data_IF_961250553764
#
_entry.id   IF_961250553764
#
_cell.length_a   1.000
_cell.length_b   1.000
_cell.length_c   1.000
_cell.angle_alpha   90.00
_cell.angle_beta   90.00
_cell.angle_gamma   90.00
#
_symmetry.space_group_name_H-M   'P 1'
#
loop_
_entity.id
_entity.type
_entity.pdbx_description
1 polymer ?
#
# COMPACT_ATOMS: atom_id res chain seq x y z
N UNK A 1 8.01 42.76 -8.38
CA UNK A 1 9.32 44.19 -8.36
C UNK A 1 10.12 43.48 -8.09
N UNK A 2 11.23 43.31 -9.02
CA UNK A 2 12.39 42.73 -8.49
C UNK A 2 13.54 43.37 -7.64
N UNK A 3 14.26 43.38 -6.56
CA UNK A 3 14.45 44.27 -6.19
C UNK A 3 16.06 44.88 -6.62
N UNK A 4 16.41 45.70 -6.49
CA UNK A 4 17.75 46.47 -7.15
C UNK A 4 19.39 46.03 -6.36
N UNK A 5 20.08 45.02 -7.20
CA UNK A 5 21.45 44.76 -7.36
C UNK A 5 21.85 44.96 -6.23
N UNK A 6 22.25 46.71 -6.05
CA UNK A 6 22.66 47.16 -4.53
C UNK A 6 22.07 47.21 -3.12
N UNK A 7 20.95 46.68 -3.21
CA UNK A 7 20.33 46.87 -1.86
C UNK A 7 20.59 45.09 -1.58
N UNK A 8 20.67 44.20 -2.66
CA UNK A 8 21.13 43.29 -2.67
C UNK A 8 22.39 42.14 -1.74
N UNK A 9 23.44 43.36 -2.51
CA UNK A 9 24.77 44.04 -2.24
C UNK A 9 25.08 44.12 -0.62
N UNK A 10 24.03 45.10 0.23
CA UNK A 10 23.97 45.41 1.28
C UNK A 10 23.60 44.19 2.32
N UNK A 11 22.36 43.39 1.75
CA UNK A 11 21.96 42.30 2.54
C UNK A 11 23.15 40.76 2.54
N UNK A 12 23.84 41.40 1.25
CA UNK A 12 24.10 40.22 1.60
C UNK A 12 26.41 39.85 2.61
N UNK A 13 26.78 41.23 3.56
CA UNK A 13 27.13 41.09 4.38
C UNK A 13 26.30 40.31 6.01
N UNK A 14 25.33 39.98 5.58
CA UNK A 14 24.55 39.22 6.68
C UNK A 14 24.27 38.24 6.24
N UNK A 15 24.59 36.88 6.85
CA UNK A 15 24.63 36.89 8.44
C UNK A 15 26.58 37.49 8.48
N UNK A 16 26.55 38.19 10.08
CA UNK A 16 27.92 38.14 10.73
C UNK A 16 28.72 37.03 10.98
N UNK A 17 28.27 35.95 11.29
CA UNK A 17 28.92 35.05 11.42
C UNK A 17 27.57 33.43 11.41
N UNK A 18 28.24 32.62 10.86
CA UNK A 18 27.72 31.37 10.69
C UNK A 18 28.04 30.32 11.06
N UNK A 19 26.91 30.21 12.62
CA UNK A 19 27.75 28.59 13.25
C UNK A 19 28.08 27.10 12.06
N UNK A 20 28.91 26.32 11.94
CA UNK A 20 28.86 25.01 11.38
C UNK A 20 27.28 24.42 11.64
N UNK A 21 27.22 23.65 10.81
CA UNK A 21 26.09 23.04 11.11
C UNK A 21 25.81 22.04 11.77
N UNK A 22 24.49 22.09 12.67
CA UNK A 22 24.19 21.15 14.02
C UNK A 22 24.35 19.55 13.20
N UNK A 23 24.99 18.95 13.38
CA UNK A 23 24.96 17.22 13.09
C UNK A 23 23.86 16.84 13.98
N UNK A 24 22.65 15.70 12.72
CA UNK A 24 21.85 15.27 13.85
C UNK A 24 22.63 14.41 14.60
N UNK A 25 21.94 14.06 15.68
CA UNK A 25 22.83 12.41 16.55
C UNK A 25 22.61 11.58 15.90
N UNK A 26 21.88 11.29 15.12
CA UNK A 26 21.56 10.09 14.22
C UNK A 26 20.83 10.21 13.54
N UNK A 27 21.68 10.63 12.21
CA UNK A 27 21.64 11.14 10.80
C UNK A 27 21.63 9.95 9.99
N UNK A 28 21.39 8.44 10.37
CA UNK A 28 21.66 7.34 9.72
C UNK A 28 20.75 7.37 8.19
N UNK A 29 20.99 7.95 7.50
CA UNK A 29 20.52 7.09 6.06
C UNK A 29 20.73 5.76 6.53
N UNK A 30 19.76 4.97 6.06
CA UNK A 30 19.90 3.47 5.54
C UNK A 30 20.59 2.62 4.67
N UNK A 31 21.73 1.99 5.49
CA UNK A 31 22.76 1.57 4.30
C UNK A 31 22.28 0.55 2.77
N UNK A 32 20.77 0.30 3.70
CA UNK A 32 19.89 -0.40 2.52
C UNK A 32 18.94 0.13 2.15
N UNK A 33 18.29 -0.18 1.07
CA UNK A 33 17.03 0.19 0.86
C UNK A 33 16.04 -0.48 1.59
N UNK A 34 15.29 0.85 2.05
CA UNK A 34 14.14 0.18 3.24
C UNK A 34 12.98 1.10 2.98
N UNK A 35 12.20 -0.18 3.30
CA UNK A 35 10.66 0.30 2.68
C UNK A 35 9.88 0.45 4.38
N UNK A 36 9.49 1.43 4.07
CA UNK A 36 8.17 1.92 5.03
C UNK A 36 7.16 1.56 5.11
N UNK A 37 6.47 0.64 6.06
CA UNK A 37 5.38 0.09 5.68
C UNK A 37 4.20 0.18 7.01
N UNK A 38 2.88 -0.23 6.99
CA UNK A 38 2.45 -0.18 8.18
C UNK A 38 3.05 -1.43 8.92
N UNK A 39 2.66 -1.48 10.14
CA UNK A 39 3.16 -3.06 11.16
C UNK A 39 2.57 -4.28 10.69
N UNK A 40 3.57 -5.16 10.67
CA UNK A 40 2.99 -6.59 10.48
C UNK A 40 1.87 -7.43 11.56
N UNK A 41 1.04 -7.94 11.09
CA UNK A 41 0.08 -8.34 12.16
C UNK A 41 0.64 -9.40 13.79
N UNK A 42 1.85 -9.99 13.27
CA UNK A 42 2.79 -10.57 14.50
C UNK A 42 4.36 -10.39 13.85
N UNK A 43 5.23 -10.12 15.13
CA UNK A 43 6.07 -10.05 15.25
C UNK A 43 6.86 -10.86 14.65
N UNK A 44 7.16 -11.87 13.85
CA UNK A 44 7.89 -13.19 13.50
C UNK A 44 7.07 -12.78 11.80
N UNK A 45 6.32 -11.53 11.02
CA UNK A 45 6.04 -11.64 10.15
C UNK A 45 6.75 -10.47 9.38
N UNK A 46 7.24 -10.26 8.47
CA UNK A 46 7.72 -9.20 8.07
C UNK A 46 6.94 -8.44 6.62
N UNK A 47 5.66 -9.20 6.50
CA UNK A 47 4.36 -8.90 5.24
C UNK A 47 3.43 -7.55 6.02
N UNK A 48 3.26 -6.54 5.50
CA UNK A 48 1.96 -5.22 6.55
C UNK A 48 0.90 -6.15 6.04
N UNK A 49 0.31 -5.52 7.06
CA UNK A 49 -1.15 -5.19 7.25
C UNK A 49 -1.77 -4.79 6.52
N UNK A 50 -1.31 -3.58 5.60
CA UNK A 50 -1.57 -2.56 4.56
C UNK A 50 -2.10 -3.24 2.92
N UNK A 51 -3.02 -3.18 2.44
CA UNK A 51 -3.27 -3.66 0.44
C UNK A 51 -1.82 -3.00 0.13
N UNK A 52 -2.08 -1.54 0.47
CA UNK A 52 -0.73 -0.80 -0.48
C UNK A 52 0.58 -1.22 -0.57
N UNK A 53 0.78 -1.00 1.32
CA UNK A 53 2.06 -1.67 1.62
C UNK A 53 2.33 -2.89 0.88
N UNK A 54 1.67 -4.33 1.04
CA UNK A 54 1.90 -5.33 0.58
C UNK A 54 2.21 -5.68 -0.90
N UNK A 55 1.27 -4.73 -1.79
CA UNK A 55 1.45 -4.58 -2.98
C UNK A 55 2.35 -4.12 -3.47
N UNK A 56 3.23 -3.34 -2.96
CA UNK A 56 4.44 -2.59 -3.07
C UNK A 56 5.62 -3.71 -2.35
N UNK A 57 5.71 -3.93 -1.60
CA UNK A 57 6.29 -5.26 -0.82
C UNK A 57 6.64 -6.88 -1.79
N UNK A 58 5.08 -7.22 -2.78
CA UNK A 58 4.98 -7.85 -3.68
C UNK A 58 5.73 -7.35 -4.83
N UNK A 59 5.09 -6.20 -5.19
CA UNK A 59 5.68 -5.84 -6.57
C UNK A 59 7.83 -6.23 -6.65
N UNK A 60 8.22 -5.09 -5.48
CA UNK A 60 9.87 -5.48 -5.54
C UNK A 60 10.13 -6.99 -5.10
N UNK A 61 9.40 -7.81 -4.60
CA UNK A 61 9.80 -8.75 -4.51
C UNK A 61 9.76 -10.10 -5.74
N UNK A 62 8.23 -9.68 -6.70
CA UNK A 62 8.47 -10.54 -8.07
C UNK A 62 8.83 -10.23 -9.24
N UNK A 63 9.63 -8.60 -8.82
CA UNK A 63 10.24 -7.81 -9.71
C UNK A 63 11.94 -9.16 -9.48
N UNK A 64 12.27 -9.62 -8.25
CA UNK A 64 13.55 -9.82 -8.17
C UNK A 64 14.77 -8.84 -7.29
N UNK A 65 14.14 -8.26 -6.72
CA UNK A 65 14.77 -7.04 -5.93
C UNK A 65 14.41 -7.84 -4.47
N UNK A 66 16.52 -8.41 -3.76
CA UNK A 66 15.88 -8.73 -2.75
C UNK A 66 16.42 -7.67 -1.84
N UNK A 67 16.82 -8.65 -0.37
CA UNK A 67 17.78 -7.28 0.75
C UNK A 67 17.37 -6.24 1.00
N UNK A 68 16.12 -5.57 0.97
CA UNK A 68 15.44 -4.54 1.47
C UNK A 68 15.08 -4.80 2.68
N UNK A 69 15.23 -3.62 3.66
CA UNK A 69 14.94 -3.63 4.91
C UNK A 69 13.27 -2.91 5.05
N UNK A 70 12.68 -3.46 6.10
CA UNK A 70 11.91 -3.15 6.66
C UNK A 70 11.70 -2.21 7.88
N UNK A 71 10.65 -0.89 7.63
CA UNK A 71 10.84 -0.30 8.78
C UNK A 71 8.85 -0.18 9.31
N UNK A 72 8.61 0.17 10.43
CA UNK A 72 7.21 0.10 10.49
C UNK A 72 7.08 1.25 11.85
N UNK A 73 8.05 1.53 12.40
CA UNK A 73 8.07 2.32 13.55
C UNK A 73 7.56 3.70 13.39
N UNK A 74 7.07 4.36 11.85
CA UNK A 74 7.17 5.68 11.35
C UNK A 74 5.46 5.70 11.06
N UNK A 75 4.64 6.77 11.40
CA UNK A 75 3.49 6.69 11.10
C UNK A 75 2.91 7.20 10.07
N UNK A 76 1.60 7.31 9.09
CA UNK A 76 1.39 7.81 7.89
C UNK A 76 1.37 9.33 7.73
N UNK A 77 1.43 10.16 9.01
CA UNK A 77 1.48 11.24 8.82
C UNK A 77 2.87 12.02 8.51
N UNK A 78 3.64 11.07 9.27
CA UNK A 78 5.39 11.02 9.17
C UNK A 78 5.76 10.61 8.00
N UNK A 79 5.23 9.56 6.47
CA UNK A 79 5.14 9.60 5.32
C UNK A 79 5.26 10.80 4.14
N UNK A 80 6.11 10.69 3.70
CA UNK A 80 5.83 11.50 2.28
C UNK A 80 4.59 11.72 1.81
N UNK A 81 3.49 12.35 1.96
CA UNK A 81 2.20 13.20 1.63
C UNK A 81 1.43 12.15 2.63
N UNK A 82 1.63 11.76 3.34
CA UNK A 82 1.21 11.67 4.80
C UNK A 82 0.29 9.81 4.48
N UNK A 83 1.24 9.75 3.47
CA UNK A 83 0.83 8.13 3.10
C UNK A 83 2.10 7.02 3.58
N UNK A 84 1.42 6.02 3.64
CA UNK A 84 2.64 4.27 3.39
C UNK A 84 2.25 3.80 2.09
N UNK A 85 2.83 3.04 1.70
CA UNK A 85 4.55 3.17 1.93
C UNK A 85 5.54 3.77 1.04
N UNK A 86 6.18 4.26 1.42
CA UNK A 86 7.52 5.24 1.22
C UNK A 86 9.00 4.03 1.14
N UNK A 87 9.62 4.55 0.19
CA UNK A 87 11.18 3.94 0.27
C UNK A 87 12.04 4.84 0.48
N UNK A 88 13.01 4.25 1.55
CA UNK A 88 14.09 4.92 1.92
C UNK A 88 15.24 4.83 1.40
N UNK A 89 16.12 5.34 0.17
CA UNK A 89 17.12 5.08 -0.33
C UNK A 89 18.26 5.39 0.51
N UNK A 90 19.73 4.71 0.31
CA UNK A 90 21.03 5.03 1.20
C UNK A 90 21.17 6.18 0.66
N UNK A 91 20.99 6.72 -0.79
CA UNK A 91 21.53 8.09 -0.51
C UNK A 91 20.57 9.29 0.15
N UNK A 92 19.81 9.10 1.15
CA UNK A 92 18.97 9.79 1.97
C UNK A 92 18.20 10.21 1.22
N UNK A 93 17.19 9.88 -0.14
CA UNK A 93 16.04 10.01 -0.92
C UNK A 93 14.81 9.09 -0.19
N UNK A 94 13.73 9.94 -0.36
CA UNK A 94 12.75 9.18 0.27
C UNK A 94 11.88 9.70 -0.73
N UNK A 95 11.23 8.03 -1.44
CA UNK A 95 10.24 8.08 -2.58
C UNK A 95 9.09 7.75 -2.06
N UNK A 96 8.14 8.17 -2.70
CA UNK A 96 6.65 8.00 -2.53
C UNK A 96 6.50 6.98 -2.92
N UNK A 97 4.96 6.42 -3.30
CA UNK A 97 4.70 4.87 -3.93
C UNK A 97 4.93 4.67 -5.40
N UNK A 98 4.41 6.14 -5.91
CA UNK A 98 3.99 6.56 -7.63
C UNK A 98 6.00 6.10 -8.06
N UNK A 99 6.67 6.51 -7.05
CA UNK A 99 8.03 6.35 -7.92
C UNK A 99 8.64 5.03 -7.51
N UNK A 100 8.30 4.42 -6.89
CA UNK A 100 8.78 2.90 -6.55
C UNK A 100 9.34 1.74 -8.16
N UNK A 101 8.12 1.58 -9.26
CA UNK A 101 8.58 0.99 -10.23
C UNK A 101 9.58 1.80 -11.14
N UNK A 102 9.85 3.10 -11.19
CA UNK A 102 10.33 3.72 -12.05
C UNK A 102 12.44 3.43 -11.17
N UNK A 103 12.53 3.64 -9.59
CA UNK A 103 13.40 3.14 -8.78
C UNK A 103 13.60 1.48 -9.37
N UNK A 104 12.70 0.91 -9.23
CA UNK A 104 12.87 -0.69 -9.66
C UNK A 104 13.58 -0.95 -11.03
N UNK A 105 12.83 -0.47 -11.75
CA UNK A 105 13.15 -0.09 -13.47
C UNK A 105 14.65 0.00 -13.43
N UNK A 106 15.05 1.31 -12.94
CA UNK A 106 16.71 1.56 -12.88
C UNK A 106 17.55 0.76 -12.28
N UNK A 107 16.84 0.33 -11.11
CA UNK A 107 18.34 -0.77 -10.02
C UNK A 107 18.16 -1.94 -10.89
N UNK A 108 17.53 -2.28 -11.92
CA UNK A 108 17.34 -3.68 -12.68
C UNK A 108 18.09 -3.30 -14.34
N UNK A 109 18.36 -2.32 -14.42
CA UNK A 109 18.36 -1.66 -16.00
C UNK A 109 17.58 -2.57 -17.13
N UNK A 110 16.60 -2.39 -16.21
CA UNK A 110 15.18 -3.18 -17.14
C UNK A 110 14.51 -1.80 -18.08
N UNK A 111 14.95 -0.87 -18.43
CA UNK A 111 14.09 0.30 -18.94
C UNK A 111 13.26 0.28 -20.34
N UNK A 112 13.46 -1.39 -20.90
CA UNK A 112 13.34 -1.27 -22.13
C UNK A 112 12.35 -2.73 -21.65
N UNK A 113 11.50 -3.16 -20.60
CA UNK A 113 10.63 -4.00 -20.13
C UNK A 113 9.10 -3.62 -20.55
N UNK A 114 8.78 -3.54 -22.11
CA UNK A 114 7.60 -2.93 -22.67
C UNK A 114 6.59 -3.31 -22.27
N UNK A 115 6.34 -4.85 -21.65
CA UNK A 115 4.69 -5.83 -21.19
C UNK A 115 4.87 -6.11 -19.83
N UNK A 116 6.34 -5.43 -19.17
CA UNK A 116 6.23 -5.62 -17.36
C UNK A 116 5.94 -7.13 -16.78
N UNK A 117 6.88 -7.76 -17.90
CA UNK A 117 5.97 -9.31 -17.34
C UNK A 117 4.98 -10.15 -18.37
N UNK A 118 4.16 -9.45 -18.96
CA UNK A 118 2.91 -9.60 -19.28
C UNK A 118 3.06 -10.45 -20.88
N UNK A 119 2.60 -11.45 -20.97
CA UNK A 119 2.73 -12.18 -22.25
C UNK A 119 2.28 -11.69 -23.89
N UNK A 120 1.59 -10.63 -23.69
CA UNK A 120 1.16 -9.69 -24.71
C UNK A 120 0.39 -8.66 -24.50
N UNK A 121 0.54 -7.79 -24.84
CA UNK A 121 -0.68 -6.19 -24.71
C UNK A 121 -1.86 -6.39 -24.84
N UNK A 122 -2.77 -7.78 -25.25
CA UNK A 122 -3.59 -8.19 -24.84
C UNK A 122 -4.07 -8.51 -23.14
N UNK A 123 -3.01 -8.97 -22.87
CA UNK A 123 -3.12 -9.26 -21.14
C UNK A 123 -3.24 -8.44 -20.64
N UNK A 124 -2.04 -7.41 -21.34
CA UNK A 124 -1.67 -5.90 -20.27
C UNK A 124 -3.10 -5.63 -20.51
N UNK A 125 -3.93 -5.01 -21.77
CA UNK A 125 -4.46 -4.46 -21.22
C UNK A 125 -5.88 -5.34 -20.94
N UNK A 126 -6.12 -6.11 -20.76
CA UNK A 126 -7.47 -7.20 -19.62
C UNK A 126 -6.76 -7.07 -18.47
N UNK A 127 -5.13 -6.73 -18.18
CA UNK A 127 -5.36 -6.91 -16.54
C UNK A 127 -5.81 -5.26 -15.77
N UNK A 128 -5.82 -3.97 -16.54
CA UNK A 128 -6.68 -3.44 -15.72
C UNK A 128 -7.83 -3.45 -15.96
N UNK A 129 -8.43 -4.10 -16.55
CA UNK A 129 -10.15 -4.48 -16.02
C UNK A 129 -9.85 -5.15 -14.40
N UNK A 130 -8.92 -6.16 -14.45
CA UNK A 130 -8.91 -6.96 -12.72
C UNK A 130 -8.19 -5.87 -12.19
N UNK A 131 -7.47 -5.11 -12.32
CA UNK A 131 -7.14 -4.05 -11.58
C UNK A 131 -8.60 -3.40 -10.53
N UNK A 132 -9.36 -2.91 -11.74
CA UNK A 132 -10.37 -2.20 -11.18
C UNK A 132 -11.57 -3.18 -10.66
N UNK A 133 -11.46 -3.98 -10.85
CA UNK A 133 -12.13 -5.46 -10.26
C UNK A 133 -11.79 -5.56 -8.69
N UNK A 134 -10.17 -5.45 -9.02
CA UNK A 134 -9.53 -5.86 -6.75
C UNK A 134 -10.27 -4.15 -6.25
N UNK A 135 -9.74 -3.46 -7.08
CA UNK A 135 -9.56 -2.02 -6.36
C UNK A 135 -11.16 -1.81 -6.00
N UNK A 136 -12.13 -2.02 -6.43
CA UNK A 136 -13.60 -2.18 -6.60
C UNK A 136 -13.86 -2.76 -5.47
N UNK A 137 -14.73 -3.83 -6.29
CA UNK A 137 -15.33 -4.56 -5.35
C UNK A 137 -14.36 -5.83 -4.14
N UNK A 138 -13.54 -6.28 -4.29
CA UNK A 138 -12.65 -7.01 -3.46
C UNK A 138 -12.12 -5.85 -2.53
N UNK A 139 -11.75 -4.92 -2.65
CA UNK A 139 -11.62 -3.25 -1.52
C UNK A 139 -12.54 -3.22 -0.60
N UNK A 140 -14.06 -3.32 -1.26
CA UNK A 140 -14.93 -2.51 -0.94
C UNK A 140 -15.70 -3.48 0.61
N UNK A 141 -15.33 -4.73 -0.22
CA UNK A 141 -15.50 -6.20 0.82
C UNK A 141 -14.46 -6.25 2.39
N UNK A 142 -13.26 -5.93 1.80
CA UNK A 142 -12.57 -5.76 2.60
C UNK A 142 -12.71 -4.49 3.85
N UNK A 143 -12.73 -3.20 3.61
CA UNK A 143 -13.39 -2.41 4.13
C UNK A 143 -14.34 -2.66 4.70
N UNK A 144 -15.37 -3.61 4.55
CA UNK A 144 -16.53 -3.61 5.26
C UNK A 144 -16.24 -4.42 6.23
N UNK A 145 -15.41 -5.77 6.10
CA UNK A 145 -14.87 -6.40 6.67
C UNK A 145 -14.00 -6.58 8.13
N UNK A 146 -13.53 -5.20 8.26
CA UNK A 146 -12.73 -4.90 9.20
C UNK A 146 -13.37 -4.91 10.38
N UNK A 147 -13.16 -5.13 11.49
CA UNK A 147 -13.63 -4.73 12.88
C UNK A 147 -13.81 -3.44 13.24
N UNK A 148 -15.51 -3.23 13.67
CA UNK A 148 -15.46 -2.05 14.16
C UNK A 148 -14.96 -1.67 15.48
N UNK A 149 -14.08 -0.89 15.06
CA UNK A 149 -13.85 -0.24 16.47
C UNK A 149 -14.60 -0.21 17.74
N UNK A 150 -14.66 -0.98 18.59
CA UNK A 150 -15.03 -0.91 19.89
C UNK A 150 -15.30 0.36 20.88
N UNK A 151 -16.63 1.06 21.10
CA UNK A 151 -16.98 2.32 21.25
C UNK A 151 -15.83 3.13 22.28
N UNK A 152 -15.85 1.85 23.40
CA UNK A 152 -14.88 1.74 24.77
C UNK A 152 -12.99 2.29 24.56
N UNK A 153 -12.65 1.09 23.25
CA UNK A 153 -11.56 1.76 22.97
C UNK A 153 -11.41 3.19 22.12
N UNK A 154 -11.93 3.14 21.12
CA UNK A 154 -11.99 4.95 21.17
C UNK A 154 -12.27 5.64 22.02
N UNK A 155 -12.22 5.56 22.75
CA UNK A 155 -12.25 6.68 24.63
C UNK A 155 -11.29 6.52 25.57
N UNK A 156 -10.66 5.05 25.32
CA UNK A 156 -9.59 4.83 26.46
C UNK A 156 -8.05 4.70 25.90
N UNK A 157 -8.08 4.85 24.16
CA UNK A 157 -6.91 4.61 23.63
C UNK A 157 -6.71 5.60 22.90
N UNK A 158 -5.02 6.61 23.18
CA UNK A 158 -4.84 7.58 22.55
C UNK A 158 -4.20 7.55 21.17
N UNK A 159 -4.62 8.06 20.01
CA UNK A 159 -4.37 7.81 18.59
C UNK A 159 -3.56 7.34 18.13
N UNK A 160 -3.66 5.97 17.98
CA UNK A 160 -2.98 5.11 17.12
C UNK A 160 -3.64 5.42 15.46
N UNK A 161 -3.04 5.79 14.76
CA UNK A 161 -3.49 6.32 13.30
C UNK A 161 -4.79 5.75 12.94
N UNK A 162 -5.94 6.89 12.91
CA UNK A 162 -7.40 6.68 12.67
C UNK A 162 -7.36 6.03 11.53
N UNK A 163 -7.82 4.78 11.50
CA UNK A 163 -8.63 3.83 10.33
C UNK A 163 -9.26 4.90 10.08
N UNK A 164 -9.55 5.53 8.80
CA UNK A 164 -10.32 6.60 7.91
C UNK A 164 -11.79 6.05 7.57
N UNK A 165 -12.83 5.87 8.30
CA UNK A 165 -13.89 5.07 7.64
C UNK A 165 -14.26 5.94 6.28
N UNK A 166 -14.79 5.06 5.27
CA UNK A 166 -15.08 5.47 3.76
C UNK A 166 -15.91 6.10 3.91
N UNK A 167 -17.10 6.81 4.49
CA UNK A 167 -17.39 8.50 4.50
C UNK A 167 -16.86 9.34 4.83
N UNK A 168 -14.78 9.31 5.12
CA UNK A 168 -14.17 10.36 5.03
C UNK A 168 -12.92 10.50 3.92
N UNK A 169 -13.46 9.34 2.83
CA UNK A 169 -12.45 9.06 1.52
C UNK A 169 -13.47 10.01 0.55
N UNK A 170 -14.70 9.73 1.07
CA UNK A 170 -15.98 9.93 -0.66
C UNK A 170 -16.87 11.57 -0.34
N UNK A 171 -16.19 11.70 0.92
CA UNK A 171 -17.20 13.32 1.37
C UNK A 171 -15.92 14.04 2.35
N UNK A 172 -16.23 15.75 1.59
CA UNK A 172 -15.24 16.52 2.02
C UNK A 172 -16.15 16.81 3.65
N UNK A 173 -14.80 16.67 4.29
CA UNK A 173 -15.40 16.51 5.89
C UNK A 173 -16.14 17.64 6.24
N UNK A 174 -17.72 17.42 6.97
CA UNK A 174 -18.57 18.09 7.26
C UNK A 174 -17.78 19.20 8.15
N UNK A 175 -18.18 20.39 7.70
CA UNK A 175 -17.61 21.44 8.32
C UNK A 175 -17.31 20.97 10.52
N UNK A 176 -16.76 21.30 11.42
CA UNK A 176 -16.83 21.11 12.68
C UNK A 176 -18.13 21.44 13.73
N UNK A 177 -19.15 22.30 12.95
CA UNK A 177 -20.25 22.29 13.95
C UNK A 177 -21.30 21.39 13.51
N UNK A 178 -21.32 20.56 12.20
CA UNK A 178 -22.29 19.48 12.19
C UNK A 178 -22.12 18.00 12.93
N UNK A 179 -21.09 18.06 13.79
CA UNK A 179 -20.70 16.67 14.36
C UNK A 179 -21.15 16.52 15.82
N UNK A 180 -21.65 17.97 16.47
CA UNK A 180 -22.28 17.64 17.62
C UNK A 180 -23.71 17.88 18.16
N UNK A 181 -24.82 17.96 16.79
CA UNK A 181 -25.44 18.96 17.37
C UNK A 181 -26.84 17.73 16.28
N UNK A 182 -26.33 16.67 15.58
CA UNK A 182 -26.74 15.72 14.55
C UNK A 182 -27.26 14.43 14.90
N UNK A 183 -28.32 14.44 15.56
CA UNK A 183 -28.89 12.96 15.68
C UNK A 183 -29.13 12.17 14.16
N UNK A 184 -29.01 12.79 13.19
CA UNK A 184 -28.91 12.13 11.84
C UNK A 184 -27.86 12.13 11.35
N UNK A 185 -27.36 11.15 11.46
CA UNK A 185 -26.04 10.98 10.05
C UNK A 185 -26.07 11.46 8.81
N UNK A 186 -25.35 12.67 8.03
CA UNK A 186 -25.53 12.59 6.50
C UNK A 186 -25.54 11.30 5.77
N UNK A 187 -26.90 11.47 5.20
CA UNK A 187 -27.09 10.21 4.37
C UNK A 187 -26.55 10.13 2.75
N UNK A 188 -25.44 9.50 2.88
CA UNK A 188 -24.87 8.77 1.72
C UNK A 188 -25.98 7.77 1.61
N UNK A 189 -25.68 7.08 -0.15
CA UNK A 189 -26.11 6.43 -0.78
C UNK A 189 -26.11 5.08 0.19
N UNK A 190 -27.53 4.34 0.61
CA UNK A 190 -26.84 3.31 1.32
C UNK A 190 -26.41 1.90 0.52
N UNK A 191 -24.34 1.58 0.77
CA UNK A 191 -24.17 0.53 -0.22
C UNK A 191 -25.01 -0.64 0.91
N UNK A 192 -25.58 -1.25 0.00
CA UNK A 192 -26.02 -2.72 0.66
C UNK A 192 -24.69 -3.49 0.62
N UNK A 193 -24.67 -4.10 1.87
CA UNK A 193 -23.73 -4.96 2.06
C UNK A 193 -23.53 -6.38 1.28
N UNK A 194 -25.28 -6.58 1.77
CA UNK A 194 -25.67 -7.88 0.40
C UNK A 194 -24.80 -7.99 -0.96
N UNK A 195 -24.94 -6.66 -1.15
CA UNK A 195 -24.37 -6.46 -2.85
C UNK A 195 -22.81 -6.71 -2.67
N UNK A 196 -22.58 -5.75 -2.02
CA UNK A 196 -20.71 -6.25 -1.87
C UNK A 196 -20.79 -7.51 -1.80
N UNK A 197 -21.21 -8.27 -1.03
CA UNK A 197 -20.29 -9.60 -0.83
C UNK A 197 -21.12 -10.53 -1.50
N UNK A 198 -22.71 -10.25 -2.89
CA UNK A 198 -22.30 -10.62 -4.16
C UNK A 198 -21.56 -10.73 -4.82
N UNK A 199 -21.20 -9.10 -5.32
CA UNK A 199 -19.86 -9.22 -6.36
C UNK A 199 -18.38 -9.80 -5.81
N UNK A 200 -18.51 -9.63 -4.35
CA UNK A 200 -16.93 -10.10 -3.99
C UNK A 200 -16.82 -11.34 -4.16
N UNK A 201 -17.83 -12.14 -4.35
CA UNK A 201 -18.00 -13.65 -4.39
C UNK A 201 -18.20 -14.00 -5.94
N UNK A 202 -18.17 -13.25 -6.58
CA UNK A 202 -18.38 -13.45 -7.81
C UNK A 202 -17.00 -12.86 -8.41
N UNK A 203 -16.26 -11.69 -8.18
CA UNK A 203 -15.35 -11.53 -8.03
C UNK A 203 -14.10 -12.42 -8.19
N UNK A 204 -13.85 -13.41 -6.50
CA UNK A 204 -13.23 -14.08 -6.40
C UNK A 204 -13.05 -15.51 -7.06
N UNK A 205 -14.89 -15.65 -7.78
CA UNK A 205 -14.70 -16.59 -8.58
C UNK A 205 -14.22 -16.68 -9.70
N UNK A 206 -14.53 -15.64 -10.32
CA UNK A 206 -13.48 -15.34 -11.41
C UNK A 206 -12.06 -15.16 -11.41
N UNK A 207 -11.20 -14.62 -10.25
CA UNK A 207 -10.48 -14.86 -10.13
C UNK A 207 -9.50 -15.87 -10.24
N UNK A 208 -10.20 -17.09 -9.53
CA UNK A 208 -9.79 -18.28 -9.34
C UNK A 208 -9.60 -19.39 -10.61
N UNK A 209 -11.10 -18.74 -11.29
CA UNK A 209 -11.40 -18.92 -12.64
C UNK A 209 -10.19 -18.99 -13.61
N UNK A 210 -10.17 -17.72 -13.75
CA UNK A 210 -8.83 -17.37 -14.49
C UNK A 210 -7.40 -17.26 -14.31
N UNK A 211 -6.87 -17.68 -12.41
CA UNK A 211 -5.81 -18.52 -12.35
C UNK A 211 -5.69 -19.82 -13.09
N UNK A 212 -7.00 -20.49 -13.11
CA UNK A 212 -6.79 -22.33 -13.10
C UNK A 212 -6.04 -22.94 -12.79
N UNK A 213 -5.16 -23.53 -13.84
CA UNK A 213 -3.94 -23.88 -13.24
C UNK A 213 -2.35 -23.54 -13.63
N UNK A 214 -2.76 -22.21 -13.69
CA UNK A 214 -1.31 -21.21 -14.54
C UNK A 214 -0.35 -20.93 -13.33
N UNK A 215 0.51 -20.64 -13.63
CA UNK A 215 1.36 -20.39 -12.76
C UNK A 215 1.56 -18.76 -12.31
N UNK A 216 1.41 -18.17 -13.14
CA UNK A 216 0.92 -16.83 -13.06
C UNK A 216 0.11 -16.49 -13.77
N UNK A 217 -0.74 -15.16 -13.38
CA UNK A 217 -2.25 -14.34 -13.96
C UNK A 217 -1.39 -13.99 -15.55
N UNK A 218 -2.93 -14.58 -16.03
CA UNK A 218 -2.80 -14.04 -17.67
C UNK A 218 -2.23 -14.87 -18.38
N UNK A 219 -1.73 -16.06 -17.89
CA UNK A 219 -0.38 -17.31 -18.59
C UNK A 219 0.89 -16.73 -18.23
N UNK A 220 1.25 -15.71 -18.06
CA UNK A 220 2.67 -15.21 -18.00
C UNK A 220 3.52 -15.97 -17.62
N UNK A 221 4.32 -15.72 -18.19
CA UNK A 221 5.63 -16.66 -18.01
C UNK A 221 6.73 -16.32 -16.42
N UNK A 222 6.44 -15.14 -16.06
CA UNK A 222 7.24 -14.20 -15.42
C UNK A 222 6.04 -13.56 -14.59
N UNK A 223 6.51 -13.12 -13.07
CA UNK A 223 5.11 -12.65 -12.31
C UNK A 223 4.84 -11.31 -12.72
N UNK A 224 3.80 -10.78 -12.67
CA UNK A 224 3.20 -9.71 -13.30
C UNK A 224 2.99 -8.54 -12.20
N UNK A 225 3.04 -6.83 -12.18
CA UNK A 225 2.47 -5.94 -11.82
C UNK A 225 0.59 -6.45 -10.83
N UNK A 226 0.06 -6.85 -12.04
CA UNK A 226 -1.10 -7.76 -11.33
C UNK A 226 -0.80 -8.93 -10.54
N UNK A 227 0.07 -9.81 -10.64
CA UNK A 227 0.27 -10.65 -9.34
C UNK A 227 0.70 -9.87 -7.96
N UNK A 228 1.42 -8.85 -8.01
CA UNK A 228 1.77 -8.26 -6.91
C UNK A 228 0.24 -7.96 -6.12
N UNK A 229 -0.47 -7.39 -7.09
CA UNK A 229 -1.69 -6.66 -6.23
C UNK A 229 -3.00 -7.53 -5.86
N UNK A 230 -3.21 -8.72 -6.60
CA UNK A 230 -3.93 -9.85 -6.07
C UNK A 230 -3.08 -10.49 -5.13
N UNK A 231 -2.19 -10.54 -4.91
CA UNK A 231 -1.15 -11.26 -3.41
C UNK A 231 -2.00 -10.08 -2.48
N UNK A 232 -1.44 -9.13 -2.61
CA UNK A 232 -2.20 -8.17 -1.47
C UNK A 232 -3.66 -8.35 -1.04
N UNK A 233 -4.20 -8.58 -2.19
CA UNK A 233 -5.72 -8.36 -1.46
C UNK A 233 -5.74 -10.00 -0.88
N UNK A 234 -5.80 -10.69 -1.45
CA UNK A 234 -5.83 -12.42 -1.27
C UNK A 234 -5.01 -12.80 0.16
N UNK A 235 -3.90 -11.97 0.60
CA UNK A 235 -3.46 -11.80 1.52
C UNK A 235 -3.98 -11.23 2.76
N UNK A 236 -4.57 -10.10 2.70
CA UNK A 236 -5.16 -9.29 3.70
C UNK A 236 -6.24 -9.79 3.92
N UNK A 237 -7.09 -10.53 2.65
CA UNK A 237 -8.34 -11.15 3.18
C UNK A 237 -8.07 -12.45 3.71
N UNK A 238 -7.29 -13.10 3.45
CA UNK A 238 -6.88 -14.75 4.15
C UNK A 238 -6.87 -14.05 5.83
N UNK A 239 -6.17 -13.33 5.92
CA UNK A 239 -5.85 -12.48 7.64
C UNK A 239 -6.70 -11.69 7.89
N UNK A 240 -8.19 -11.83 7.46
CA UNK A 240 -9.08 -10.47 8.19
C UNK A 240 -9.87 -11.51 9.27
N UNK A 241 -10.10 -10.76 10.32
CA UNK A 241 -10.98 -11.64 11.13
C UNK A 241 -12.18 -12.12 10.45
N UNK A 242 -13.11 -11.32 9.84
CA UNK A 242 -13.66 -11.73 9.29
C UNK A 242 -14.07 -13.39 8.34
N UNK A 243 -15.04 -13.96 8.84
CA UNK A 243 -14.81 -15.23 8.15
C UNK A 243 -15.89 -15.60 7.24
N UNK A 244 -16.59 -14.52 6.55
CA UNK A 244 -17.39 -14.47 5.33
C UNK A 244 -16.05 -14.52 4.42
N UNK A 245 -15.55 -13.15 4.55
CA UNK A 245 -15.18 -13.33 3.64
C UNK A 245 -13.31 -13.88 2.79
N UNK A 246 -13.18 -14.17 4.21
CA UNK A 246 -11.89 -15.54 4.00
C UNK A 246 -12.34 -16.49 3.75
N UNK A 247 -13.45 -16.87 4.01
CA UNK A 247 -14.44 -18.61 3.76
C UNK A 247 -13.94 -18.72 2.21
N UNK A 248 -14.44 -17.47 1.51
CA UNK A 248 -14.99 -17.77 0.15
C UNK A 248 -13.43 -17.53 -0.52
N UNK A 249 -12.03 -17.18 -0.16
CA UNK A 249 -11.13 -17.28 -0.95
C UNK A 249 -10.74 -18.72 -0.26
N UNK A 250 -10.62 -19.56 1.17
CA UNK A 250 -10.11 -20.47 1.44
C UNK A 250 -10.77 -21.66 1.08
N UNK A 251 -12.42 -21.42 0.70
CA UNK A 251 -12.67 -23.11 -0.29
C UNK A 251 -12.04 -22.84 -1.75
N UNK A 252 -11.31 -22.08 -2.41
CA UNK A 252 -10.82 -21.80 -3.53
C UNK A 252 -9.11 -22.52 -3.62
N UNK A 253 -8.81 -23.75 -3.59
CA UNK A 253 -7.51 -24.28 -3.57
C UNK A 253 -6.38 -23.85 -3.67
N UNK A 254 -7.19 -23.47 -5.16
CA UNK A 254 -5.96 -22.74 -6.39
C UNK A 254 -5.20 -21.38 -5.82
N UNK A 255 -6.41 -20.62 -5.30
CA UNK A 255 -5.82 -19.55 -4.56
C UNK A 255 -4.45 -19.08 -3.55
N UNK A 256 -5.29 -20.79 -2.95
CA UNK A 256 -4.94 -20.94 -1.48
C UNK A 256 -3.31 -20.88 -1.90
N UNK A 257 -2.78 -22.27 -2.47
CA UNK A 257 -1.93 -22.83 -3.13
C UNK A 257 -0.99 -21.76 -3.72
N UNK A 258 -1.40 -20.56 -4.11
CA UNK A 258 -0.66 -19.48 -4.99
C UNK A 258 -0.47 -18.49 -4.02
N UNK A 259 -1.39 -18.23 -3.45
CA UNK A 259 -1.00 -17.16 -2.45
C UNK A 259 0.30 -17.61 -1.22
N UNK A 260 0.19 -19.08 -0.97
CA UNK A 260 1.38 -19.67 -0.19
C UNK A 260 2.41 -19.79 -0.53
N UNK A 261 2.99 -19.77 -2.04
CA UNK A 261 3.98 -19.61 -2.76
C UNK A 261 4.35 -18.64 -3.07
N UNK A 262 3.57 -17.51 -3.28
CA UNK A 262 3.87 -16.34 -3.70
C UNK A 262 4.39 -15.61 -2.05
N UNK A 263 3.54 -15.51 -1.25
CA UNK A 263 3.85 -15.43 0.54
C UNK A 263 5.46 -16.23 0.91
N UNK A 264 5.85 -17.24 0.22
CA UNK A 264 7.27 -17.95 0.16
C UNK A 264 8.62 -16.38 -0.44
N UNK A 265 7.76 -16.57 -1.45
CA UNK A 265 9.15 -15.62 -2.32
C UNK A 265 8.92 -13.96 -1.76
N UNK A 266 7.88 -13.41 -1.57
CA UNK A 266 7.77 -12.15 -0.64
C UNK A 266 8.63 -11.87 0.19
N UNK A 267 8.15 -12.66 1.09
CA UNK A 267 8.46 -13.04 2.95
C UNK A 267 10.47 -13.03 2.86
N UNK A 268 10.67 -13.87 1.64
CA UNK A 268 12.43 -13.92 1.50
C UNK A 268 13.32 -12.61 1.02
N UNK A 269 12.62 -12.11 0.75
CA UNK A 269 13.37 -10.69 0.00
C UNK A 269 13.52 -9.33 0.70
N UNK A 270 12.66 -9.53 1.90
CA UNK A 270 12.71 -7.89 3.05
C UNK A 270 13.65 -9.20 4.34
N UNK A 271 14.10 -7.91 4.77
CA UNK A 271 14.74 -8.15 6.51
C UNK A 271 14.39 -7.47 7.26
N UNK A 272 14.43 -7.74 8.37
CA UNK A 272 14.20 -6.44 9.57
C UNK A 272 15.65 -6.01 9.75
N UNK A 273 15.97 -4.20 9.90
CA UNK A 273 17.05 -3.69 9.81
C UNK A 273 17.50 -4.01 11.07
#
# INVERSE_FOLDING_TARGET
MEIPSAIRHVFSFFPLHTFPPIKPLSGNHPDVPTLWIQPPRSESSRLSTDVECLKWQAYLALRGLSKIAVRCDISPEGAMGGRLPNLHLANGQLLPAQLIPTWADETLDEQERPLEGYKDQAALDESRAWVSLLEGDVHAALLTAQPSPSYFMSLVTFPQAPFRPLESIVLPTPPPLSGLTSLIRPYGTRVDPKNIESKYREAISAIADRLGTDKWFLGSTEPTPLDALIFAYLHSVLHTANHIVRIEVTRRVNLVAWELRVRGLVSTAFTRP
#
